data_IF_610558043648
#
_entry.id   IF_610558043648
#
_cell.length_a   1.000
_cell.length_b   1.000
_cell.length_c   1.000
_cell.angle_alpha   90.00
_cell.angle_beta   90.00
_cell.angle_gamma   90.00
#
_symmetry.space_group_name_H-M   'P 1'
#
loop_
_entity.id
_entity.type
_entity.pdbx_description
1 polymer ?
#
# COMPACT_ATOMS: atom_id res chain seq x y z
N UNK A 1 -1.88 -13.08 7.18
CA UNK A 1 -1.83 -11.89 6.77
C UNK A 1 -2.77 -10.44 7.19
N UNK A 2 -2.03 -10.05 8.08
CA UNK A 2 -2.48 -8.55 9.06
C UNK A 2 -2.00 -7.79 8.28
N UNK A 3 -3.29 -7.00 8.12
CA UNK A 3 -2.97 -5.95 7.12
C UNK A 3 -2.79 -4.62 8.53
N UNK A 4 -1.60 -3.85 8.88
CA UNK A 4 -1.31 -2.46 9.76
C UNK A 4 -1.23 -1.89 8.74
N UNK A 5 -2.31 -0.39 8.63
CA UNK A 5 -1.80 0.75 7.93
C UNK A 5 -1.72 1.70 9.08
N UNK A 6 -0.40 2.78 8.35
CA UNK A 6 -0.02 3.58 9.36
C UNK A 6 -0.86 4.62 8.76
N UNK A 7 -1.41 5.49 10.42
CA UNK A 7 -2.00 6.51 10.28
C UNK A 7 -1.41 7.60 9.62
N UNK A 8 -0.66 7.88 9.34
CA UNK A 8 -0.13 9.08 9.23
C UNK A 8 0.21 9.22 7.39
N UNK A 9 0.92 8.18 6.73
CA UNK A 9 0.91 7.72 5.25
C UNK A 9 -0.79 7.30 4.70
N UNK A 10 -1.13 6.62 6.11
CA UNK A 10 -2.16 5.93 5.44
C UNK A 10 -2.37 4.46 4.38
N UNK A 11 -1.12 4.19 4.14
CA UNK A 11 -1.00 3.28 3.61
C UNK A 11 -0.73 2.26 4.75
N UNK A 12 -0.78 0.57 4.09
CA UNK A 12 -0.84 -0.85 4.45
C UNK A 12 1.06 -0.40 4.73
N UNK A 13 1.46 -1.14 5.82
CA UNK A 13 2.52 -1.57 6.23
C UNK A 13 3.41 -2.48 5.76
N UNK A 14 2.64 -3.53 4.95
CA UNK A 14 3.06 -4.84 4.38
C UNK A 14 2.70 -4.61 2.82
N UNK A 15 1.93 -3.87 2.36
CA UNK A 15 1.52 -3.90 0.69
C UNK A 15 1.97 -2.53 0.24
N UNK A 16 2.00 -1.65 0.98
CA UNK A 16 1.76 -0.20 0.45
C UNK A 16 0.64 0.32 -0.42
N UNK A 17 -0.67 -0.35 -0.57
CA UNK A 17 -1.51 -0.30 -0.44
C UNK A 17 -2.91 0.53 0.62
N UNK A 18 -3.63 1.45 0.08
CA UNK A 18 -4.47 2.35 0.97
C UNK A 18 -5.93 1.04 1.04
N UNK A 19 -6.58 1.44 2.09
CA UNK A 19 -7.83 0.80 2.58
C UNK A 19 -8.59 0.52 1.45
N UNK A 20 -8.68 1.74 0.88
CA UNK A 20 -9.96 1.90 -0.21
C UNK A 20 -9.21 0.62 -1.76
N UNK A 21 -8.15 0.59 -1.70
CA UNK A 21 -7.23 -0.52 -2.92
C UNK A 21 -7.59 -1.30 -2.13
N UNK A 22 -7.40 -1.56 -1.11
CA UNK A 22 -7.09 -2.96 -0.78
C UNK A 22 -8.85 -3.67 -0.75
N UNK A 23 -9.89 -2.75 -0.31
CA UNK A 23 -11.35 -2.95 -0.34
C UNK A 23 -12.05 -3.44 -1.36
N UNK A 24 -11.45 -2.42 -2.67
CA UNK A 24 -11.89 -2.00 -4.02
C UNK A 24 -10.81 -3.10 -4.91
N UNK A 25 -9.79 -3.86 -4.48
CA UNK A 25 -8.91 -4.22 -5.76
C UNK A 25 -9.49 -5.26 -6.28
N UNK A 26 -10.56 -6.24 -6.22
CA UNK A 26 -11.04 -6.87 -6.99
C UNK A 26 -12.01 -6.26 -8.07
N UNK A 27 -12.76 -4.93 -8.16
CA UNK A 27 -13.57 -4.37 -8.74
C UNK A 27 -12.73 -3.40 -9.67
N UNK A 28 -11.10 -3.24 -9.27
CA UNK A 28 -10.43 -2.20 -10.14
C UNK A 28 -10.34 -2.94 -11.19
N UNK A 29 -10.13 -2.54 -12.49
CA UNK A 29 -10.20 -2.81 -13.88
C UNK A 29 -8.32 -3.06 -13.76
N UNK A 30 -7.74 -3.93 -15.05
CA UNK A 30 -6.90 -4.49 -15.09
C UNK A 30 -5.55 -3.23 -15.07
N UNK A 31 -6.01 -2.14 -15.89
CA UNK A 31 -5.12 -1.00 -16.40
C UNK A 31 -5.04 -0.10 -14.67
N UNK A 32 -6.01 0.06 -13.83
CA UNK A 32 -5.76 0.37 -12.42
C UNK A 32 -5.25 -0.66 -11.45
N UNK A 33 -5.14 -1.68 -11.48
CA UNK A 33 -4.56 -2.26 -11.07
C UNK A 33 -2.97 -2.56 -11.38
N UNK A 34 -2.45 -1.76 -12.36
CA UNK A 34 -1.14 -2.53 -13.03
C UNK A 34 -0.55 -1.10 -12.65
N UNK A 35 -1.38 0.21 -12.79
CA UNK A 35 -1.12 1.57 -12.23
C UNK A 35 -0.81 1.28 -10.58
N UNK A 36 -1.44 1.35 -9.63
CA UNK A 36 -1.70 0.59 -7.90
C UNK A 36 0.06 0.39 -8.15
N UNK A 37 0.38 -1.00 -8.86
CA UNK A 37 1.07 -1.96 -8.66
C UNK A 37 2.87 -1.08 -8.90
N UNK A 38 2.71 -0.15 -9.88
CA UNK A 38 3.85 0.63 -10.75
C UNK A 38 3.98 1.79 -9.29
N UNK A 39 3.15 2.23 -8.64
CA UNK A 39 3.13 2.70 -7.88
C UNK A 39 3.85 2.61 -6.52
N UNK A 40 3.98 1.04 -5.39
CA UNK A 40 3.55 0.77 -4.93
C UNK A 40 5.37 0.81 -4.45
N UNK A 41 6.55 1.06 -4.96
CA UNK A 41 7.43 1.16 -4.80
C UNK A 41 8.09 2.34 -4.39
N UNK A 42 7.06 3.36 -4.85
CA UNK A 42 7.97 4.81 -4.48
C UNK A 42 6.78 5.23 -3.52
N UNK A 43 6.00 4.33 -3.27
CA UNK A 43 5.17 5.02 -1.83
C UNK A 43 5.27 4.13 -0.77
N UNK A 44 6.95 3.55 -0.46
CA UNK A 44 7.91 2.67 0.59
C UNK A 44 8.15 4.30 0.99
N UNK A 45 8.62 4.94 0.24
CA UNK A 45 9.66 6.08 0.78
C UNK A 45 8.71 6.86 1.88
N UNK A 46 7.32 6.72 1.30
CA UNK A 46 6.37 7.58 2.03
C UNK A 46 6.17 7.74 3.56
N UNK A 47 6.69 6.32 3.65
CA UNK A 47 6.65 5.41 5.18
C UNK A 47 7.66 5.19 5.83
N UNK A 48 7.53 6.00 7.48
CA UNK A 48 9.03 6.51 7.94
C UNK A 48 9.10 4.81 8.01
N UNK A 49 10.97 4.65 7.41
CA UNK A 49 11.46 3.44 7.64
C UNK A 49 11.79 2.65 8.65
N UNK A 50 11.30 3.32 9.88
CA UNK A 50 11.30 2.47 11.46
C UNK A 50 9.94 2.02 11.57
N UNK A 51 8.69 2.09 10.99
CA UNK A 51 7.58 1.60 10.83
C UNK A 51 7.31 0.24 9.75
N UNK A 52 8.61 0.39 8.74
CA UNK A 52 8.74 -0.59 7.60
C UNK A 52 9.45 -2.19 8.40
N UNK A 53 8.33 -2.93 9.10
CA UNK A 53 9.13 -4.08 9.64
C UNK A 53 10.62 -4.39 9.51
N UNK A 54 11.23 -4.41 10.46
CA UNK A 54 13.24 -4.12 9.65
C UNK A 54 13.41 -5.31 8.95
N UNK A 55 14.41 -5.00 8.12
CA UNK A 55 15.45 -6.09 7.93
C UNK A 55 16.25 -6.43 8.68
#
# INVERSE_FOLDING_TARGET
MVCAVDGESGLCLGCFRTLKEIAGWRALSDDARAAVMADLPSRRDRIDPAKLGGV
#
